data_IF_737929888203
#
_entry.id   IF_737929888203
#
_cell.length_a   1.000
_cell.length_b   1.000
_cell.length_c   1.000
_cell.angle_alpha   90.00
_cell.angle_beta   90.00
_cell.angle_gamma   90.00
#
_symmetry.space_group_name_H-M   'P 1'
#
loop_
_entity.id
_entity.type
_entity.pdbx_description
1 polymer ?
#
# COMPACT_ATOMS: atom_id res chain seq x y z
N UNK A 1 49.48 -63.28 25.09
CA UNK A 1 48.01 -62.32 24.91
C UNK A 1 48.26 -61.40 24.07
N UNK A 2 46.91 -61.15 23.44
CA UNK A 2 46.76 -59.84 22.56
C UNK A 2 45.98 -59.04 22.89
N UNK A 3 45.96 -57.93 23.24
CA UNK A 3 44.96 -56.45 23.04
C UNK A 3 44.43 -56.31 22.02
N UNK A 4 43.28 -56.58 22.00
CA UNK A 4 42.25 -56.02 20.63
C UNK A 4 41.14 -55.91 21.50
N UNK A 5 40.54 -54.46 21.76
CA UNK A 5 39.05 -54.27 21.09
C UNK A 5 38.27 -52.84 21.76
N UNK A 6 39.47 -51.90 21.81
CA UNK A 6 38.86 -50.52 22.16
C UNK A 6 38.33 -49.37 21.08
N UNK A 7 38.25 -49.74 19.26
CA UNK A 7 37.66 -49.02 18.47
C UNK A 7 36.68 -48.80 18.09
N UNK A 8 35.85 -49.81 18.40
CA UNK A 8 34.51 -50.15 17.66
C UNK A 8 33.58 -49.35 18.87
N UNK A 9 33.75 -49.09 19.91
CA UNK A 9 32.97 -48.32 20.94
C UNK A 9 33.18 -46.32 20.47
N UNK A 10 34.03 -46.47 20.08
CA UNK A 10 34.30 -44.79 19.92
C UNK A 10 33.81 -44.20 18.58
N UNK A 11 33.98 -44.92 17.43
CA UNK A 11 32.85 -44.59 16.26
C UNK A 11 31.33 -44.45 16.29
N UNK A 12 30.69 -45.16 17.57
CA UNK A 12 29.03 -45.41 17.20
C UNK A 12 28.76 -44.86 18.28
N UNK A 13 29.35 -43.75 19.26
CA UNK A 13 29.27 -42.30 19.79
C UNK A 13 28.82 -41.23 19.02
N UNK A 14 29.84 -41.04 17.85
CA UNK A 14 29.84 -39.84 16.91
C UNK A 14 28.93 -40.37 16.27
N UNK A 15 28.34 -41.25 15.75
CA UNK A 15 26.92 -41.27 14.60
C UNK A 15 25.95 -40.92 15.35
N UNK A 16 25.84 -41.31 16.60
CA UNK A 16 24.77 -40.71 17.81
C UNK A 16 25.05 -38.91 17.88
N UNK A 17 25.93 -38.57 18.18
CA UNK A 17 25.99 -36.94 18.54
C UNK A 17 26.13 -36.17 17.36
N UNK A 18 26.14 -37.08 15.82
CA UNK A 18 25.78 -36.14 14.65
C UNK A 18 24.34 -36.29 14.18
N UNK A 19 23.19 -37.20 14.95
CA UNK A 19 22.07 -37.17 15.25
C UNK A 19 21.40 -35.89 15.85
N UNK A 20 21.55 -35.99 16.92
CA UNK A 20 21.28 -34.51 18.07
C UNK A 20 21.56 -32.74 17.44
N UNK A 21 23.21 -33.18 16.43
CA UNK A 21 23.04 -32.04 15.95
C UNK A 21 22.51 -31.69 14.57
N UNK A 22 22.22 -32.75 13.97
CA UNK A 22 21.84 -32.57 12.58
C UNK A 22 19.90 -31.87 12.82
N UNK A 23 18.84 -32.88 14.22
CA UNK A 23 18.26 -32.55 14.29
C UNK A 23 17.69 -31.27 15.03
N UNK A 24 19.18 -30.62 15.67
CA UNK A 24 18.71 -29.55 16.40
C UNK A 24 19.28 -28.43 15.12
N UNK A 25 19.90 -28.91 14.11
CA UNK A 25 20.28 -28.14 13.08
C UNK A 25 18.74 -27.61 12.15
N UNK A 26 18.31 -28.69 11.52
CA UNK A 26 16.58 -29.05 11.07
C UNK A 26 15.53 -28.17 11.71
N UNK A 27 16.02 -28.12 12.84
CA UNK A 27 14.81 -27.50 13.88
C UNK A 27 15.02 -25.72 13.69
N UNK A 28 16.28 -25.75 13.79
CA UNK A 28 16.72 -24.20 14.10
C UNK A 28 16.36 -23.94 12.38
N UNK A 29 16.79 -24.30 11.54
CA UNK A 29 16.21 -24.39 9.84
C UNK A 29 14.94 -23.83 9.39
N UNK A 30 14.00 -24.77 10.24
CA UNK A 30 12.49 -24.90 10.55
C UNK A 30 12.24 -23.58 11.34
N UNK A 31 12.54 -23.28 12.11
CA UNK A 31 12.08 -22.17 12.80
C UNK A 31 12.42 -20.96 12.00
N UNK A 32 13.55 -20.42 12.05
CA UNK A 32 13.86 -19.49 10.75
C UNK A 32 13.02 -19.80 9.63
N UNK A 33 12.88 -20.36 8.66
CA UNK A 33 12.17 -20.08 8.00
C UNK A 33 10.55 -19.76 8.20
N UNK A 34 9.83 -20.65 9.38
CA UNK A 34 8.39 -19.86 9.94
C UNK A 34 8.80 -18.36 10.36
N UNK A 35 9.87 -17.88 10.82
CA UNK A 35 10.30 -16.06 11.52
C UNK A 35 10.12 -15.61 10.22
N UNK A 36 11.30 -16.14 8.98
CA UNK A 36 10.55 -15.17 7.23
C UNK A 36 9.20 -15.59 6.91
N UNK A 37 8.77 -16.60 7.28
CA UNK A 37 7.68 -16.91 6.18
C UNK A 37 6.31 -15.76 7.10
N UNK A 38 6.48 -15.59 8.46
CA UNK A 38 5.85 -14.52 9.01
C UNK A 38 6.69 -13.35 8.64
N UNK A 39 7.48 -12.87 8.59
CA UNK A 39 8.08 -11.14 8.09
C UNK A 39 7.50 -10.86 7.36
N UNK A 40 7.41 -12.42 5.98
CA UNK A 40 6.99 -12.23 4.69
C UNK A 40 5.49 -11.81 4.61
N UNK A 41 4.55 -12.57 5.53
CA UNK A 41 2.95 -12.51 6.08
C UNK A 41 2.99 -10.49 5.96
N UNK A 42 3.34 -10.42 7.24
CA UNK A 42 3.26 -9.18 7.65
C UNK A 42 3.74 -8.25 6.83
N UNK A 43 4.94 -8.52 6.10
CA UNK A 43 5.05 -7.64 5.31
C UNK A 43 4.28 -7.30 4.08
N UNK A 44 3.21 -8.20 3.46
CA UNK A 44 2.60 -8.32 2.61
C UNK A 44 1.62 -7.60 3.34
N UNK A 45 1.24 -8.19 4.22
CA UNK A 45 -0.22 -6.90 4.83
C UNK A 45 0.04 -5.78 5.03
N UNK A 46 1.25 -5.31 5.34
CA UNK A 46 1.37 -3.78 5.52
C UNK A 46 1.50 -3.34 3.68
N UNK A 47 1.96 -4.23 3.02
CA UNK A 47 1.70 -3.53 1.36
C UNK A 47 0.97 -3.62 1.23
N UNK A 48 -0.33 -4.76 1.42
CA UNK A 48 -1.77 -4.43 1.01
C UNK A 48 -2.44 -3.66 1.30
N UNK A 49 -2.50 -3.26 2.93
CA UNK A 49 -3.15 -2.18 3.38
C UNK A 49 -2.79 -0.96 2.68
N UNK A 50 -1.08 -0.80 2.41
CA UNK A 50 -0.85 0.85 2.19
C UNK A 50 -1.33 0.85 0.55
N UNK A 51 -1.57 -0.29 -0.16
CA UNK A 51 -2.49 0.18 -1.54
C UNK A 51 -3.73 0.28 -1.71
N UNK A 52 -4.32 0.06 -0.64
CA UNK A 52 -5.59 0.31 -0.06
C UNK A 52 -6.03 1.61 0.33
N UNK A 53 -4.89 2.00 1.23
CA UNK A 53 -4.95 3.43 1.57
C UNK A 53 -4.67 4.88 0.30
N UNK A 54 -3.86 4.03 -0.63
CA UNK A 54 -3.38 4.83 -1.63
C UNK A 54 -4.70 4.78 -3.02
N UNK A 55 -5.66 3.99 -2.64
CA UNK A 55 -6.82 3.87 -3.96
C UNK A 55 -7.84 4.83 -3.35
N UNK A 56 -8.26 4.30 -1.91
CA UNK A 56 -8.62 5.61 -0.90
C UNK A 56 -8.87 6.81 -1.26
N UNK A 57 -7.33 7.39 -1.06
CA UNK A 57 -6.94 8.55 -0.91
C UNK A 57 -7.21 9.20 -2.38
N UNK A 58 -7.04 8.94 -3.70
CA UNK A 58 -6.92 9.06 -5.21
C UNK A 58 -8.84 9.14 -5.16
N UNK A 59 -9.02 7.95 -4.54
CA UNK A 59 -10.89 8.45 -4.70
C UNK A 59 -11.47 9.99 -3.97
N UNK A 60 -10.89 10.04 -2.70
CA UNK A 60 -10.95 11.23 -2.43
C UNK A 60 -10.64 12.26 -2.48
N UNK A 61 -9.33 11.97 -3.69
CA UNK A 61 -8.68 13.67 -3.91
C UNK A 61 -9.51 13.82 -5.58
N UNK A 62 -10.40 12.66 -6.10
CA UNK A 62 -10.94 12.92 -7.62
C UNK A 62 -12.44 13.40 -7.45
N UNK A 63 -13.00 12.66 -6.59
CA UNK A 63 -14.50 13.49 -6.11
C UNK A 63 -14.16 14.86 -5.15
N UNK A 64 -13.50 15.37 -4.60
CA UNK A 64 -13.14 16.56 -4.23
C UNK A 64 -13.09 17.23 -5.39
N UNK A 65 -12.06 17.12 -6.14
CA UNK A 65 -11.60 17.56 -7.52
C UNK A 65 -12.85 18.25 -8.15
N UNK A 66 -14.02 17.18 -8.32
CA UNK A 66 -14.95 17.54 -9.00
C UNK A 66 -15.73 18.71 -8.46
N UNK A 67 -15.82 18.71 -7.27
CA UNK A 67 -16.70 19.49 -6.42
C UNK A 67 -15.85 20.75 -6.39
N UNK A 68 -14.71 20.74 -6.63
CA UNK A 68 -13.44 22.14 -6.64
C UNK A 68 -13.65 22.46 -8.03
N UNK A 69 -13.84 21.95 -8.72
CA UNK A 69 -14.05 22.37 -10.17
C UNK A 69 -14.94 23.02 -10.39
N UNK A 70 -16.53 22.31 -10.01
CA UNK A 70 -17.80 22.98 -10.03
C UNK A 70 -17.95 24.33 -9.35
N UNK A 71 -17.66 24.52 -7.91
CA UNK A 71 -17.39 25.87 -7.73
C UNK A 71 -16.25 26.39 -8.30
N UNK A 72 -15.65 26.76 -8.76
CA UNK A 72 -14.40 27.27 -9.33
C UNK A 72 -15.33 27.76 -11.07
N UNK A 73 -15.99 27.01 -11.72
CA UNK A 73 -16.51 27.43 -12.92
C UNK A 73 -17.92 28.30 -12.22
N UNK A 74 -18.64 27.93 -11.18
CA UNK A 74 -19.71 28.70 -10.99
C UNK A 74 -19.26 30.37 -10.32
N UNK A 75 -18.33 30.32 -10.07
CA UNK A 75 -17.66 31.17 -9.86
C UNK A 75 -16.75 32.45 -10.80
N UNK A 76 -16.36 31.79 -12.00
CA UNK A 76 -16.18 31.75 -13.19
C UNK A 76 -17.39 32.63 -13.73
N UNK A 77 -18.36 31.67 -14.03
CA UNK A 77 -19.73 31.94 -14.80
C UNK A 77 -20.90 33.37 -14.11
N UNK A 78 -20.38 33.16 -12.70
CA UNK A 78 -21.02 34.45 -11.99
C UNK A 78 -20.66 35.91 -12.49
N UNK A 79 -19.34 35.53 -12.42
CA UNK A 79 -18.55 36.76 -12.69
C UNK A 79 -18.75 37.22 -14.47
N UNK A 80 -18.86 36.26 -15.38
CA UNK A 80 -19.39 36.66 -16.80
C UNK A 80 -21.02 36.76 -16.79
N UNK A 81 -22.09 36.20 -15.92
CA UNK A 81 -23.60 36.29 -16.42
C UNK A 81 -23.64 37.73 -15.59
N UNK A 82 -22.55 39.17 -15.41
CA UNK A 82 -22.75 40.03 -14.95
C UNK A 82 -22.93 41.24 -15.83
N UNK A 83 -22.89 40.47 -17.02
CA UNK A 83 -23.06 41.51 -18.48
C UNK A 83 -24.49 40.91 -18.69
N UNK A 84 -25.05 39.80 -19.14
CA UNK A 84 -26.79 39.60 -19.23
C UNK A 84 -27.52 39.55 -18.62
N UNK A 85 -28.74 39.60 -18.98
CA UNK A 85 -29.85 40.53 -18.23
C UNK A 85 -30.44 39.37 -16.66
N UNK A 86 -31.00 40.57 -16.05
CA UNK A 86 -31.11 39.30 -14.53
C UNK A 86 -32.06 38.43 -14.33
N UNK A 87 -32.92 38.03 -15.81
CA UNK A 87 -33.66 36.80 -15.49
C UNK A 87 -32.61 35.39 -16.33
N UNK A 88 -31.89 36.42 -17.21
CA UNK A 88 -30.74 34.79 -17.83
C UNK A 88 -30.29 34.70 -17.09
N UNK A 89 -29.22 35.72 -15.85
CA UNK A 89 -28.12 35.56 -15.05
C UNK A 89 -29.47 34.76 -13.88
N UNK A 90 -30.78 34.75 -13.49
CA UNK A 90 -30.85 33.90 -12.27
C UNK A 90 -31.19 32.71 -12.71
N UNK A 91 -31.87 32.83 -14.10
CA UNK A 91 -31.41 31.14 -14.56
C UNK A 91 -30.90 30.00 -14.88
N UNK A 92 -29.46 30.97 -15.14
CA UNK A 92 -28.23 30.05 -15.58
C UNK A 92 -27.28 29.88 -13.81
N UNK A 93 -27.91 30.97 -12.85
CA UNK A 93 -27.35 30.84 -11.42
C UNK A 93 -28.36 29.76 -10.64
N UNK A 94 -29.09 29.87 -10.68
CA UNK A 94 -29.97 28.47 -9.59
C UNK A 94 -29.48 27.37 -10.45
N UNK A 95 -29.50 27.20 -11.83
CA UNK A 95 -28.86 25.45 -12.03
C UNK A 95 -27.77 25.38 -11.60
N UNK A 96 -26.57 26.14 -11.96
CA UNK A 96 -25.25 25.64 -11.30
C UNK A 96 -25.37 25.80 -9.70
N UNK A 97 -26.01 26.73 -9.17
CA UNK A 97 -25.78 26.25 -7.48
C UNK A 97 -26.45 25.13 -7.60
N UNK A 98 -27.55 24.76 -7.78
CA UNK A 98 -27.76 22.94 -7.68
C UNK A 98 -27.33 22.09 -8.04
N UNK A 99 -26.74 22.13 -9.04
CA UNK A 99 -25.25 21.26 -9.22
C UNK A 99 -24.27 21.21 -8.05
N UNK A 100 -23.89 22.44 -7.75
CA UNK A 100 -22.70 22.57 -6.89
C UNK A 100 -23.74 21.81 -5.78
N UNK A 101 -24.40 22.04 -5.20
CA UNK A 101 -25.47 21.84 -4.50
C UNK A 101 -25.45 20.27 -4.15
N UNK A 102 -25.78 19.83 -5.20
CA UNK A 102 -25.70 18.04 -5.26
C UNK A 102 -24.38 17.34 -5.29
N UNK A 103 -23.25 18.00 -6.58
CA UNK A 103 -21.76 17.57 -6.11
C UNK A 103 -21.23 17.42 -4.65
N UNK A 104 -21.54 18.93 -3.69
CA UNK A 104 -21.15 18.96 -2.48
C UNK A 104 -21.74 17.65 -1.42
N UNK A 105 -23.06 17.37 -1.59
CA UNK A 105 -23.65 16.59 -0.80
C UNK A 105 -23.70 14.88 -1.08
N UNK A 106 -23.08 14.99 -2.44
CA UNK A 106 -22.74 13.76 -3.03
C UNK A 106 -21.30 13.39 -3.11
N UNK A 107 -19.76 14.00 -2.84
CA UNK A 107 -18.89 13.92 -2.80
C UNK A 107 -18.56 12.97 -1.88
N UNK A 108 -19.20 12.72 -1.01
CA UNK A 108 -19.13 11.61 0.37
C UNK A 108 -20.45 10.49 0.29
N UNK A 109 -20.88 10.54 -0.63
CA UNK A 109 -21.58 9.32 -1.16
C UNK A 109 -21.16 8.65 -2.62
N UNK A 110 -19.87 9.11 -2.91
CA UNK A 110 -18.83 8.16 -3.45
C UNK A 110 -18.20 7.67 -2.90
N UNK A 111 -18.41 8.02 -1.59
CA UNK A 111 -17.14 6.94 -0.48
C UNK A 111 -17.87 7.23 0.77
N UNK A 112 -18.99 5.59 0.56
CA UNK A 112 -19.59 5.54 1.87
C UNK A 112 -18.79 5.33 3.06
N UNK A 113 -18.51 6.24 3.63
CA UNK A 113 -16.92 5.84 4.70
C UNK A 113 -17.82 5.53 5.83
N UNK A 114 -17.77 4.58 6.49
CA UNK A 114 -18.28 4.52 8.08
C UNK A 114 -17.70 5.53 9.25
N UNK A 115 -18.60 5.47 10.51
CA UNK A 115 -18.26 6.66 11.08
C UNK A 115 -17.11 6.07 12.20
N UNK A 116 -15.98 6.91 12.68
CA UNK A 116 -15.47 6.08 13.40
C UNK A 116 -15.93 5.78 14.85
N UNK A 117 -16.22 4.51 15.44
CA UNK A 117 -16.70 4.31 16.78
C UNK A 117 -15.89 5.08 17.98
N UNK A 118 -15.94 5.56 19.27
CA UNK A 118 -15.60 5.66 20.15
C UNK A 118 -14.52 5.01 20.36
N UNK A 119 -15.05 3.83 20.62
CA UNK A 119 -14.10 2.48 21.05
C UNK A 119 -12.72 1.82 19.83
N UNK A 120 -13.02 2.42 18.90
CA UNK A 120 -12.64 1.64 17.81
C UNK A 120 -11.24 2.44 17.97
N UNK A 121 -10.14 1.70 17.76
CA UNK A 121 -8.80 2.15 17.42
C UNK A 121 -8.40 2.68 15.79
N UNK A 122 -8.09 3.28 15.88
CA UNK A 122 -7.43 4.45 14.31
C UNK A 122 -6.95 3.41 13.25
N UNK A 123 -6.19 2.56 13.58
CA UNK A 123 -5.69 1.33 12.50
C UNK A 123 -6.82 0.43 11.78
N UNK A 124 -7.89 0.28 12.75
CA UNK A 124 -9.30 -0.90 12.43
C UNK A 124 -10.23 -0.12 11.89
N UNK A 125 -10.49 1.13 12.10
CA UNK A 125 -11.41 2.07 11.58
C UNK A 125 -10.94 2.18 9.84
N UNK A 126 -9.83 2.63 9.88
CA UNK A 126 -8.69 2.66 8.47
C UNK A 126 -9.71 1.80 7.46
N UNK A 127 -9.42 0.31 8.19
CA UNK A 127 -9.56 -1.10 7.32
C UNK A 127 -10.79 -1.35 6.95
N UNK A 128 -11.63 -0.32 7.91
CA UNK A 128 -13.23 -0.97 7.32
C UNK A 128 -13.52 0.25 6.76
N UNK A 129 -12.52 1.62 6.33
CA UNK A 129 -13.06 2.48 5.64
C UNK A 129 -12.90 1.84 4.10
N UNK A 130 -11.17 1.13 4.14
CA UNK A 130 -10.63 0.83 2.95
C UNK A 130 -11.88 -0.39 2.42
N UNK A 131 -12.16 -1.28 3.61
CA UNK A 131 -13.19 -2.66 2.79
C UNK A 131 -14.65 -1.71 2.41
N UNK A 132 -15.11 -0.83 3.14
CA UNK A 132 -16.47 -0.10 2.32
C UNK A 132 -16.02 0.35 1.17
N UNK A 133 -14.56 1.08 1.08
CA UNK A 133 -14.63 1.52 -0.46
C UNK A 133 -15.02 0.61 -1.73
N UNK A 134 -14.21 -0.48 -1.18
CA UNK A 134 -13.94 -1.84 -2.61
C UNK A 134 -15.32 -2.17 -2.80
N UNK A 135 -16.11 -2.13 -1.92
CA UNK A 135 -17.58 -2.56 -1.89
C UNK A 135 -18.30 -1.69 -2.53
N UNK A 136 -18.26 -0.63 -2.23
CA UNK A 136 -19.05 0.83 -2.88
C UNK A 136 -19.08 0.92 -3.99
N UNK A 137 -18.09 -0.12 -5.26
CA UNK A 137 -18.06 0.17 -6.36
C UNK A 137 -19.36 0.81 -7.32
N UNK A 138 -19.59 1.93 -7.21
CA UNK A 138 -21.07 2.40 -8.09
C UNK A 138 -20.94 1.45 -9.36
N UNK A 139 -22.39 1.07 -9.19
CA UNK A 139 -22.89 0.43 -11.02
C UNK A 139 -23.32 0.86 -11.55
N UNK A 140 -21.94 1.64 -12.19
CA UNK A 140 -22.08 2.98 -13.34
C UNK A 140 -21.08 3.34 -13.77
N UNK A 141 -19.90 3.27 -12.76
CA UNK A 141 -19.02 4.03 -13.88
C UNK A 141 -17.98 2.91 -14.67
N UNK A 142 -18.49 2.86 -16.04
CA UNK A 142 -18.61 2.38 -17.10
C UNK A 142 -17.61 3.06 -17.44
N UNK A 143 -16.25 2.09 -17.81
CA UNK A 143 -14.93 2.34 -17.93
C UNK A 143 -13.97 3.19 -18.01
N UNK A 144 -13.00 3.07 -17.43
CA UNK A 144 -11.78 3.78 -17.19
C UNK A 144 -11.09 4.04 -18.13
N UNK A 145 -11.40 4.91 -18.97
CA UNK A 145 -10.77 4.91 -20.46
C UNK A 145 -8.93 4.16 -20.14
N UNK A 146 -8.76 2.74 -21.29
CA UNK A 146 -7.82 2.56 -21.47
C UNK A 146 -6.39 3.55 -21.01
N UNK A 147 -6.88 4.35 -21.48
CA UNK A 147 -5.63 5.59 -21.08
C UNK A 147 -5.24 5.89 -19.77
N UNK A 148 -6.33 6.08 -19.04
CA UNK A 148 -5.85 6.65 -17.74
C UNK A 148 -5.35 4.90 -16.75
N UNK A 149 -5.76 4.10 -17.24
CA UNK A 149 -5.54 3.07 -16.59
C UNK A 149 -3.81 2.25 -16.74
N UNK A 150 -3.52 3.02 -18.36
CA UNK A 150 -2.21 2.82 -18.38
C UNK A 150 -1.01 4.05 -17.92
N UNK A 151 -1.71 5.43 -17.97
CA UNK A 151 -0.98 6.29 -16.86
C UNK A 151 -0.46 5.74 -15.31
N UNK A 152 -1.81 5.36 -14.94
CA UNK A 152 -1.78 4.91 -13.78
C UNK A 152 -1.03 4.08 -13.42
N UNK A 153 -0.75 2.86 -14.19
CA UNK A 153 0.17 1.99 -14.24
C UNK A 153 1.77 2.26 -14.88
N UNK A 154 2.04 2.80 -15.41
CA UNK A 154 3.12 4.17 -15.94
C UNK A 154 3.55 4.36 -14.37
N UNK A 155 2.97 5.23 -13.60
CA UNK A 155 3.27 6.16 -12.45
C UNK A 155 3.37 5.08 -11.40
N UNK A 156 2.49 3.82 -11.61
CA UNK A 156 3.03 2.54 -10.37
C UNK A 156 4.28 2.25 -10.64
N UNK A 157 4.76 1.80 -12.08
CA UNK A 157 5.75 1.24 -12.66
C UNK A 157 7.14 2.26 -12.18
N UNK A 158 7.16 3.51 -12.49
CA UNK A 158 7.90 4.47 -12.28
C UNK A 158 8.51 4.73 -10.88
N UNK A 159 7.44 4.43 -9.90
CA UNK A 159 7.45 5.16 -8.61
C UNK A 159 8.61 3.37 -7.82
N UNK A 160 7.85 2.23 -8.34
CA UNK A 160 8.36 1.00 -8.06
C UNK A 160 10.01 1.14 -8.52
N UNK A 161 10.00 1.52 -9.58
CA UNK A 161 11.63 1.64 -10.36
C UNK A 161 12.42 2.56 -9.07
N UNK A 162 11.99 3.57 -8.76
CA UNK A 162 12.70 4.53 -8.13
C UNK A 162 13.00 4.35 -6.61
N UNK A 163 12.31 3.62 -6.02
CA UNK A 163 12.40 2.91 -4.84
C UNK A 163 13.05 1.61 -4.89
N UNK A 164 13.38 0.80 -5.91
CA UNK A 164 14.24 -0.46 -6.38
C UNK A 164 15.46 0.60 -6.51
N UNK A 165 15.32 1.37 -7.17
CA UNK A 165 17.22 2.46 -7.61
C UNK A 165 17.41 2.80 -5.30
N UNK A 166 16.50 3.46 -5.18
CA UNK A 166 16.94 3.67 -4.24
C UNK A 166 17.35 2.23 -2.76
N UNK A 167 16.75 1.39 -2.99
CA UNK A 167 16.90 -0.06 -2.52
C UNK A 167 18.41 -0.50 -2.65
N UNK A 168 18.52 -0.46 -4.23
CA UNK A 168 19.94 -1.17 -4.50
C UNK A 168 20.77 -0.24 -4.53
N UNK A 169 21.13 1.37 -4.46
CA UNK A 169 22.04 1.75 -3.83
C UNK A 169 22.25 2.13 -2.07
N UNK A 170 21.10 1.65 -1.40
CA UNK A 170 21.39 1.39 -0.14
C UNK A 170 22.21 -0.23 -0.04
N UNK A 171 22.21 -0.83 -1.16
CA UNK A 171 22.88 -2.42 -0.59
C UNK A 171 24.08 -1.85 -1.19
N UNK A 172 24.22 -1.47 -2.10
CA UNK A 172 26.01 -0.92 -2.89
C UNK A 172 26.36 -0.31 -1.68
N UNK A 173 26.53 0.28 -1.33
CA UNK A 173 26.74 1.50 0.08
C UNK A 173 27.13 0.25 1.31
N UNK A 174 26.08 -0.43 1.81
CA UNK A 174 26.58 -1.69 2.93
C UNK A 174 27.15 -2.84 2.00
N UNK A 175 27.72 -3.32 1.32
CA UNK A 175 28.42 -4.15 0.51
C UNK A 175 29.93 -3.16 0.46
N UNK A 176 29.93 -1.87 0.13
CA UNK A 176 31.31 -1.26 0.21
C UNK A 176 31.69 -0.56 1.59
N UNK A 177 31.12 -0.47 2.29
CA UNK A 177 31.43 -0.75 4.15
C UNK A 177 31.90 -2.09 4.18
N UNK A 178 30.86 -3.28 4.05
CA UNK A 178 32.17 -4.64 4.10
C UNK A 178 32.92 -4.50 3.33
N UNK A 179 33.43 -4.29 2.43
CA UNK A 179 34.48 -4.49 1.77
C UNK A 179 35.71 -3.58 2.41
N UNK A 180 35.22 -2.33 2.82
CA UNK A 180 36.27 -1.98 3.35
C UNK A 180 36.89 -1.99 5.29
N UNK A 181 36.06 -2.84 5.81
CA UNK A 181 36.29 -3.59 6.66
C UNK A 181 37.36 -5.01 6.73
N UNK A 182 36.97 -5.56 5.41
CA UNK A 182 38.19 -6.57 5.22
C UNK A 182 39.54 -6.47 4.94
N UNK A 183 39.67 -5.32 4.47
CA UNK A 183 40.75 -4.86 4.05
C UNK A 183 41.93 -4.14 4.74
N UNK A 184 41.26 -4.13 6.16
CA UNK A 184 42.23 -3.32 7.17
C UNK A 184 42.77 -4.32 8.14
N UNK A 185 43.34 -5.63 8.26
CA UNK A 185 44.07 -6.29 8.70
C UNK A 185 44.66 -7.28 8.09
N UNK A 186 46.38 -6.47 7.40
CA UNK A 186 47.49 -7.27 6.78
C UNK A 186 48.53 -6.53 7.63
#
# INVERSE_FOLDING_TARGET
MPLKDNKRITQRMDSRNNLVGKFTQSVKRMVQEVKEDEGDLVRNDVLATNERLRSVRLRLEDSYGIAKRAIQTLHVNYDESKVSSLFQRYRKLKSMIKEVVRLEAQYWLLVDTPKQEKQEPVPTYVLRVCIALEKSQKPGEGVKTSAKLAEEEGRRRERTDRLAGQLRCIQSFSDSTKVHHVKGYD
#
